data_IF_493489204388
#
_entry.id   IF_493489204388
#
_cell.length_a   1.000
_cell.length_b   1.000
_cell.length_c   1.000
_cell.angle_alpha   90.00
_cell.angle_beta   90.00
_cell.angle_gamma   90.00
#
_symmetry.space_group_name_H-M   'P 1'
#
loop_
_entity.id
_entity.type
_entity.pdbx_description
1 polymer ?
#
# COMPACT_ATOMS: atom_id res chain seq x y z
N UNK A 1 -10.57 -30.18 16.30
CA UNK A 1 -10.14 -30.03 15.01
C UNK A 1 -11.27 -28.87 14.62
N UNK A 2 -10.74 -27.62 14.48
CA UNK A 2 -11.85 -26.90 14.57
C UNK A 2 -11.00 -26.24 12.60
N UNK A 3 -11.63 -26.39 11.99
CA UNK A 3 -11.24 -25.81 10.06
C UNK A 3 -11.69 -23.95 10.26
N UNK A 4 -10.76 -23.38 11.19
CA UNK A 4 -11.47 -21.59 10.44
C UNK A 4 -10.68 -21.44 8.67
N UNK A 5 -12.40 -21.21 8.43
CA UNK A 5 -12.83 -20.85 6.95
C UNK A 5 -12.06 -19.32 7.02
N UNK A 6 -11.07 -18.93 6.61
CA UNK A 6 -10.60 -17.47 6.27
C UNK A 6 -11.41 -16.98 5.15
N UNK A 7 -12.36 -16.33 5.18
CA UNK A 7 -13.31 -15.31 4.57
C UNK A 7 -12.21 -14.13 3.97
N UNK A 8 -11.62 -14.41 2.87
CA UNK A 8 -10.83 -12.81 1.71
C UNK A 8 -11.97 -12.27 1.50
N UNK A 9 -12.40 -11.36 2.27
CA UNK A 9 -13.13 -10.27 1.76
C UNK A 9 -12.12 -9.12 0.01
N UNK A 10 -12.33 -9.75 -0.47
CA UNK A 10 -11.75 -8.85 -1.73
C UNK A 10 -12.58 -7.60 -1.75
N UNK A 11 -11.88 -6.36 -1.26
CA UNK A 11 -12.46 -4.75 -1.06
C UNK A 11 -11.81 -4.98 -2.26
N UNK A 12 -12.96 -4.84 -3.75
CA UNK A 12 -12.83 -3.58 -4.43
C UNK A 12 -13.34 -2.41 -4.48
N UNK A 13 -12.46 -1.58 -4.17
CA UNK A 13 -12.76 -0.36 -4.22
C UNK A 13 -13.20 0.10 -5.17
N UNK A 14 -14.07 0.49 -5.59
CA UNK A 14 -15.09 1.34 -6.44
C UNK A 14 -14.12 3.22 -6.19
N UNK A 15 -14.14 3.15 -7.70
CA UNK A 15 -13.15 4.78 -7.54
C UNK A 15 -14.66 5.78 -7.62
N UNK A 16 -15.26 6.22 -6.66
CA UNK A 16 -16.54 7.20 -6.77
C UNK A 16 -15.60 7.91 -7.75
N UNK A 17 -15.69 8.37 -8.58
CA UNK A 17 -15.96 9.09 -9.92
C UNK A 17 -16.65 9.94 -8.86
N UNK A 18 -15.75 11.85 -9.11
CA UNK A 18 -16.26 13.06 -8.59
C UNK A 18 -17.40 13.61 -9.88
N UNK A 19 -18.35 14.06 -9.58
CA UNK A 19 -19.25 14.71 -10.55
C UNK A 19 -17.94 15.93 -11.04
N UNK A 20 -18.33 15.38 -12.96
CA UNK A 20 -17.38 15.99 -13.40
C UNK A 20 -18.53 17.39 -14.19
N UNK A 21 -17.86 18.44 -13.86
CA UNK A 21 -18.37 19.73 -14.61
C UNK A 21 -18.85 19.47 -16.23
N UNK A 22 -19.72 19.13 -16.45
CA UNK A 22 -19.77 18.68 -17.98
C UNK A 22 -18.92 19.77 -19.07
N UNK A 23 -18.76 20.61 -18.65
CA UNK A 23 -18.10 21.99 -19.99
C UNK A 23 -16.80 21.48 -19.79
N UNK A 24 -16.26 20.98 -18.94
CA UNK A 24 -14.31 20.48 -18.98
C UNK A 24 -14.14 20.06 -20.09
N UNK A 25 -13.68 20.28 -21.48
CA UNK A 25 -13.33 19.73 -22.51
C UNK A 25 -11.96 18.83 -22.02
N UNK A 26 -11.86 18.24 -21.11
CA UNK A 26 -10.78 17.42 -20.65
C UNK A 26 -10.79 16.21 -21.20
N UNK A 27 -9.80 15.86 -22.26
CA UNK A 27 -9.39 13.93 -22.34
C UNK A 27 -9.35 13.47 -21.59
N UNK A 28 -10.81 12.62 -21.19
CA UNK A 28 -10.48 11.24 -20.12
C UNK A 28 -9.27 11.10 -20.41
N UNK A 29 -7.78 10.83 -19.56
CA UNK A 29 -6.63 9.97 -19.71
C UNK A 29 -7.05 8.71 -19.48
N UNK A 30 -7.70 7.72 -20.08
CA UNK A 30 -8.21 6.52 -19.49
C UNK A 30 -6.63 6.02 -19.20
N UNK A 31 -7.49 5.24 -17.52
CA UNK A 31 -6.15 4.71 -16.92
C UNK A 31 -5.86 3.27 -17.11
N UNK A 32 -4.06 3.38 -17.62
CA UNK A 32 -3.55 2.17 -17.79
C UNK A 32 -4.08 1.19 -17.41
N UNK A 33 -4.52 0.26 -18.02
CA UNK A 33 -5.51 -1.40 -17.29
C UNK A 33 -4.42 -2.18 -16.86
N UNK A 34 -4.67 -3.37 -16.27
CA UNK A 34 -3.75 -3.90 -15.57
C UNK A 34 -2.05 -4.27 -16.24
N UNK A 35 -0.88 -4.32 -15.54
CA UNK A 35 0.10 -4.07 -16.41
C UNK A 35 0.20 -6.05 -16.75
N UNK A 36 1.49 -6.21 -17.74
CA UNK A 36 1.36 -8.15 -17.69
C UNK A 36 1.99 -8.45 -16.25
N UNK A 37 2.12 -9.86 -15.72
CA UNK A 37 2.91 -10.10 -15.08
C UNK A 37 4.03 -10.26 -15.48
N UNK A 38 5.01 -10.07 -14.20
CA UNK A 38 6.40 -9.98 -14.07
C UNK A 38 6.76 -12.00 -14.14
N UNK A 39 7.82 -12.08 -14.38
CA UNK A 39 8.67 -13.39 -14.96
C UNK A 39 8.58 -14.27 -13.79
N UNK A 40 7.88 -15.72 -14.02
CA UNK A 40 7.56 -16.08 -12.91
C UNK A 40 6.49 -16.36 -12.02
N UNK A 41 6.04 -14.77 -12.31
CA UNK A 41 4.50 -14.69 -11.24
C UNK A 41 3.21 -15.21 -10.98
N UNK A 42 2.24 -15.74 -10.34
CA UNK A 42 1.14 -16.85 -10.63
C UNK A 42 -0.02 -16.26 -11.14
N UNK A 43 0.05 -14.16 -10.15
CA UNK A 43 -1.17 -13.88 -9.97
C UNK A 43 -0.60 -12.11 -9.67
N UNK A 44 -1.46 -10.89 -10.30
CA UNK A 44 -0.79 -9.81 -9.77
C UNK A 44 -1.88 -9.66 -8.57
N UNK A 45 -1.06 -9.48 -7.73
CA UNK A 45 -1.70 -8.54 -6.39
C UNK A 45 -2.29 -7.26 -6.17
N UNK A 46 -1.51 -6.27 -6.43
CA UNK A 46 -1.89 -5.02 -6.62
C UNK A 46 -0.61 -4.42 -7.51
N UNK A 47 -1.23 -3.02 -7.93
CA UNK A 47 -0.39 -2.31 -8.59
C UNK A 47 -0.37 -0.51 -9.03
N UNK A 48 0.21 0.18 -9.04
CA UNK A 48 0.05 1.92 -9.15
C UNK A 48 1.08 2.04 -10.50
N UNK A 49 0.57 2.94 -11.14
CA UNK A 49 1.15 3.41 -12.31
C UNK A 49 1.92 5.02 -11.86
N UNK A 50 2.74 5.43 -12.54
CA UNK A 50 3.25 6.95 -12.10
C UNK A 50 4.05 7.32 -13.78
N UNK A 51 3.89 8.13 -14.53
CA UNK A 51 4.16 8.55 -15.53
C UNK A 51 5.08 7.81 -16.27
N UNK A 52 4.23 6.28 -16.62
CA UNK A 52 4.52 5.32 -17.48
C UNK A 52 5.86 4.29 -16.99
N UNK A 53 5.88 4.46 -15.47
CA UNK A 53 6.54 3.31 -14.57
C UNK A 53 5.05 2.48 -14.18
N UNK A 54 5.51 1.52 -13.37
CA UNK A 54 4.49 0.86 -13.10
C UNK A 54 5.36 -0.32 -12.35
N UNK A 55 4.69 0.20 -10.79
CA UNK A 55 4.87 -0.66 -9.50
C UNK A 55 3.81 -1.64 -9.26
N UNK A 56 4.37 -3.10 -9.20
CA UNK A 56 3.85 -3.92 -8.98
C UNK A 56 3.77 -5.29 -8.04
N UNK A 57 2.46 -5.63 -7.11
CA UNK A 57 2.83 -6.87 -6.10
C UNK A 57 2.57 -7.82 -6.77
N UNK A 58 2.89 -8.84 -6.87
CA UNK A 58 2.76 -10.19 -7.71
C UNK A 58 3.35 -11.15 -6.73
N UNK A 59 2.57 -12.53 -6.95
CA UNK A 59 2.73 -13.38 -5.86
C UNK A 59 3.40 -14.53 -6.75
N UNK A 60 4.61 -15.39 -6.46
CA UNK A 60 5.16 -16.25 -6.87
C UNK A 60 5.49 -17.67 -6.24
N UNK A 61 5.61 -18.79 -6.96
CA UNK A 61 6.03 -20.06 -6.36
C UNK A 61 7.24 -19.43 -4.98
N UNK A 62 6.91 -19.59 -3.89
CA UNK A 62 8.20 -20.22 -2.17
C UNK A 62 8.73 -21.09 -2.37
N UNK A 63 9.83 -21.34 -1.65
CA UNK A 63 10.15 -22.70 -1.50
C UNK A 63 9.36 -23.99 -1.35
N UNK A 64 9.44 -25.33 -1.74
CA UNK A 64 8.88 -25.95 -1.47
C UNK A 64 8.96 -26.08 0.00
N UNK A 65 7.53 -26.50 0.68
CA UNK A 65 7.22 -27.19 1.90
C UNK A 65 7.66 -28.79 1.90
N UNK A 66 8.52 -28.90 3.07
CA UNK A 66 9.34 -30.77 2.73
C UNK A 66 8.15 -31.24 3.18
N UNK A 67 8.22 -32.31 2.10
CA UNK A 67 7.45 -33.44 1.94
C UNK A 67 6.33 -33.20 0.98
N UNK A 68 5.86 -32.21 -0.55
CA UNK A 68 4.63 -32.17 -0.94
C UNK A 68 5.11 -31.68 -2.35
N UNK A 69 4.18 -31.40 -3.12
CA UNK A 69 3.65 -30.83 -4.28
C UNK A 69 3.50 -29.33 -3.64
N UNK A 70 3.14 -28.82 -2.72
CA UNK A 70 3.01 -27.77 -1.77
C UNK A 70 3.94 -26.68 -1.54
N UNK A 71 3.42 -25.64 -2.82
CA UNK A 71 4.83 -24.33 -2.45
C UNK A 71 4.06 -23.39 -1.13
N UNK A 72 4.87 -22.71 -0.77
CA UNK A 72 4.55 -21.53 -0.41
C UNK A 72 4.29 -20.42 -1.36
N UNK A 73 3.07 -19.63 -1.19
CA UNK A 73 3.36 -18.35 -2.12
C UNK A 73 3.85 -17.20 -1.36
N UNK A 74 5.02 -16.41 -1.90
CA UNK A 74 5.68 -15.15 -1.65
C UNK A 74 4.95 -13.78 -2.84
N UNK A 75 5.45 -12.61 -1.66
CA UNK A 75 4.93 -11.97 -2.73
C UNK A 75 5.86 -10.93 -2.65
N UNK A 76 6.48 -10.10 -4.35
CA UNK A 76 7.33 -9.56 -4.47
C UNK A 76 6.80 -8.14 -5.05
N UNK A 77 7.38 -7.43 -5.10
CA UNK A 77 7.74 -6.38 -5.65
C UNK A 77 8.07 -6.24 -6.89
N UNK A 78 7.65 -5.71 -7.72
CA UNK A 78 8.13 -5.14 -8.75
C UNK A 78 8.09 -4.07 -9.31
N UNK A 79 9.22 -3.03 -10.38
CA UNK A 79 8.91 -1.89 -10.94
C UNK A 79 9.62 -2.42 -12.36
N UNK A 80 8.63 -1.84 -13.44
CA UNK A 80 8.84 -1.77 -14.44
C UNK A 80 8.74 -0.10 -15.04
N UNK A 81 9.66 0.10 -16.12
CA UNK A 81 9.78 1.51 -16.80
C UNK A 81 9.91 0.86 -17.76
N UNK A 82 10.30 1.66 -18.93
CA UNK A 82 9.98 1.99 -20.42
C UNK A 82 11.21 0.77 -20.88
N UNK A 83 12.41 0.42 -20.08
CA UNK A 83 13.82 0.05 -20.46
C UNK A 83 13.67 -1.29 -19.90
N UNK A 84 12.96 -1.71 -18.59
CA UNK A 84 13.30 -3.01 -17.63
C UNK A 84 12.23 -3.53 -16.72
N UNK A 85 12.18 -4.63 -15.98
CA UNK A 85 11.60 -4.93 -15.00
C UNK A 85 12.55 -5.38 -14.27
N UNK A 86 12.51 -4.65 -12.90
CA UNK A 86 13.28 -4.91 -11.46
C UNK A 86 12.41 -5.02 -10.35
N UNK A 87 13.00 -6.49 -9.78
CA UNK A 87 12.80 -6.64 -8.06
C UNK A 87 13.10 -5.72 -7.36
N UNK A 88 12.09 -5.51 -6.78
CA UNK A 88 12.91 -4.38 -5.54
C UNK A 88 12.46 -4.59 -4.45
N UNK A 89 11.87 -5.96 -3.82
CA UNK A 89 11.80 -6.30 -2.51
C UNK A 89 11.07 -7.65 -2.38
N UNK A 90 10.77 -8.43 -1.55
CA UNK A 90 10.12 -9.39 -0.97
C UNK A 90 9.24 -9.65 -0.10
N UNK A 91 8.46 -9.79 -0.09
CA UNK A 91 7.48 -9.92 1.14
C UNK A 91 6.49 -11.04 1.64
N UNK A 92 6.47 -11.34 2.76
CA UNK A 92 5.21 -12.98 2.58
C UNK A 92 4.33 -12.24 2.91
N UNK A 93 3.44 -12.20 2.34
CA UNK A 93 2.02 -11.57 2.51
C UNK A 93 1.45 -10.20 2.04
N UNK A 94 0.55 -9.39 2.40
CA UNK A 94 0.00 -8.56 1.98
C UNK A 94 1.27 -7.68 1.39
N UNK A 95 1.17 -6.72 -0.05
CA UNK A 95 1.64 -5.84 -0.41
C UNK A 95 1.58 -4.64 -1.59
N UNK A 96 1.00 -3.88 -1.06
CA UNK A 96 0.31 -2.40 -1.37
C UNK A 96 1.61 -1.58 -1.53
N UNK A 97 1.42 -0.78 -3.35
CA UNK A 97 2.74 -0.06 -3.55
C UNK A 97 1.61 1.44 -3.76
N UNK A 98 2.36 2.49 -3.59
CA UNK A 98 1.51 4.05 -3.93
C UNK A 98 2.84 4.57 -4.17
N UNK A 99 2.92 5.55 -5.53
CA UNK A 99 3.89 6.43 -6.00
C UNK A 99 3.70 8.01 -5.02
N UNK A 100 4.49 8.59 -4.70
CA UNK A 100 4.60 9.76 -4.42
C UNK A 100 3.70 11.10 -5.38
N UNK A 101 3.19 12.19 -5.39
CA UNK A 101 2.56 12.88 -6.07
C UNK A 101 4.15 13.31 -7.26
N UNK A 102 4.79 13.09 -6.84
CA UNK A 102 6.12 13.60 -7.84
C UNK A 102 6.49 12.70 -8.24
N UNK A 103 6.40 11.15 -8.34
CA UNK A 103 7.38 10.44 -8.44
C UNK A 103 8.58 9.88 -8.07
N UNK A 104 8.89 10.86 -6.70
CA UNK A 104 10.20 10.66 -6.32
C UNK A 104 10.13 9.59 -5.32
N UNK A 105 9.01 9.09 -4.84
CA UNK A 105 9.56 7.95 -3.45
C UNK A 105 8.33 6.77 -4.40
N UNK A 106 8.55 5.94 -3.92
CA UNK A 106 7.38 4.62 -3.76
C UNK A 106 7.21 4.27 -2.12
N UNK A 107 6.26 4.39 -1.70
CA UNK A 107 5.83 3.83 -0.50
C UNK A 107 5.41 2.75 -0.82
N UNK A 108 6.02 1.35 -0.18
CA UNK A 108 5.04 0.11 -0.30
C UNK A 108 4.96 -0.79 1.17
N UNK A 109 3.71 -0.88 1.53
CA UNK A 109 3.50 -1.93 2.75
C UNK A 109 4.04 -3.25 2.34
N UNK A 110 4.67 -4.06 3.55
CA UNK A 110 4.90 -5.22 3.66
C UNK A 110 4.80 -4.99 5.34
N UNK A 111 4.78 -7.08 5.83
CA UNK A 111 4.44 -7.90 6.94
C UNK A 111 5.05 -7.08 7.71
N UNK A 112 6.31 -6.49 7.44
CA UNK A 112 7.27 -6.07 8.29
C UNK A 112 7.37 -4.35 8.36
N UNK A 113 6.15 -4.00 7.43
CA UNK A 113 5.79 -2.08 7.92
C UNK A 113 5.60 -1.79 6.79
N UNK A 114 5.93 -0.20 7.05
CA UNK A 114 6.03 0.74 5.79
C UNK A 114 7.44 1.12 5.34
N UNK A 115 7.66 0.94 3.69
CA UNK A 115 8.75 1.06 3.36
C UNK A 115 8.91 2.23 2.50
N UNK A 116 10.01 3.02 2.41
CA UNK A 116 9.92 4.08 1.41
C UNK A 116 11.16 3.72 0.45
N UNK A 117 10.90 4.02 -0.54
CA UNK A 117 11.96 3.69 -2.11
C UNK A 117 12.22 4.73 -2.75
N UNK A 118 13.39 5.55 -3.16
CA UNK A 118 13.50 6.27 -4.28
C UNK A 118 12.66 5.90 -4.98
N UNK A 119 12.19 7.28 -6.38
CA UNK A 119 12.26 6.78 -7.17
C UNK A 119 12.73 5.98 -8.36
N UNK A 120 14.21 6.24 -8.10
CA UNK A 120 15.33 5.70 -8.97
C UNK A 120 15.51 3.98 -7.90
N UNK A 121 14.99 3.85 -7.30
CA UNK A 121 15.15 2.63 -6.76
C UNK A 121 16.76 1.89 -6.31
N UNK A 122 17.07 2.85 -5.60
CA UNK A 122 18.71 3.09 -5.64
C UNK A 122 19.13 2.82 -3.68
N UNK A 123 17.68 3.92 -3.46
CA UNK A 123 17.91 3.77 -1.53
C UNK A 123 16.20 3.29 -1.37
N UNK A 124 16.81 2.54 -0.22
CA UNK A 124 15.42 1.60 0.40
C UNK A 124 15.46 2.21 2.11
N UNK A 125 14.30 2.74 2.52
CA UNK A 125 14.80 2.77 4.09
C UNK A 125 13.18 2.56 4.45
N UNK A 126 13.40 1.83 5.64
CA UNK A 126 12.46 1.14 6.16
C UNK A 126 11.48 2.64 7.17
N UNK A 127 10.41 3.05 6.68
CA UNK A 127 9.92 4.27 7.23
C UNK A 127 9.33 4.00 8.44
N UNK A 128 8.52 3.38 8.42
CA UNK A 128 8.25 2.40 9.94
C UNK A 128 8.20 0.79 9.91
N UNK A 129 8.16 0.29 11.09
CA UNK A 129 8.54 -1.10 11.79
C UNK A 129 6.76 -1.24 12.20
N UNK A 130 6.38 -2.57 11.71
CA UNK A 130 5.23 -2.94 12.49
C UNK A 130 5.07 -3.43 13.79
N UNK A 131 6.36 -3.92 14.13
CA UNK A 131 6.71 -4.24 15.09
C UNK A 131 6.93 -3.03 16.05
N UNK A 132 7.05 -2.04 15.66
CA UNK A 132 7.29 -0.80 16.53
C UNK A 132 5.98 -0.32 17.32
N UNK A 133 5.79 -1.32 18.53
CA UNK A 133 4.91 -0.72 19.74
C UNK A 133 5.73 -0.94 21.37
N UNK A 134 5.84 0.34 21.63
CA UNK A 134 6.47 0.24 22.98
C UNK A 134 5.54 -0.74 23.74
N UNK A 135 4.57 -1.38 23.68
CA UNK A 135 3.65 -2.56 24.35
C UNK A 135 4.51 -3.59 24.48
N UNK A 136 4.93 -4.40 25.06
CA UNK A 136 5.53 -5.88 25.24
C UNK A 136 5.22 -7.03 24.20
N UNK A 137 5.16 -7.35 23.14
CA UNK A 137 5.03 -8.40 21.96
C UNK A 137 3.94 -9.39 22.95
N UNK A 138 2.72 -9.10 22.86
CA UNK A 138 1.81 -10.50 22.70
C UNK A 138 1.61 -10.58 21.49
N UNK A 139 1.50 -11.66 21.32
CA UNK A 139 1.36 -12.57 19.75
C UNK A 139 0.28 -11.97 18.99
N UNK A 140 -0.55 -11.03 19.73
CA UNK A 140 -1.85 -10.18 18.89
C UNK A 140 -1.38 -8.72 18.26
N UNK A 141 -0.21 -8.33 18.33
CA UNK A 141 0.73 -6.95 18.33
C UNK A 141 0.68 -6.80 16.71
N UNK A 142 0.83 -7.92 16.22
CA UNK A 142 0.97 -7.77 14.59
C UNK A 142 0.28 -6.73 14.20
N UNK A 143 1.11 -5.47 13.99
CA UNK A 143 -0.03 -4.50 12.78
C UNK A 143 0.30 -4.94 11.06
N UNK A 144 -0.67 -4.72 10.58
CA UNK A 144 -0.66 -5.14 9.38
C UNK A 144 -1.14 -3.74 8.51
N UNK A 145 -0.89 -3.37 7.97
CA UNK A 145 -0.79 -2.31 6.95
C UNK A 145 -1.30 -2.00 5.75
N UNK A 146 -2.06 -1.24 5.20
CA UNK A 146 -2.43 -1.75 3.50
C UNK A 146 -3.10 -0.09 2.93
N UNK A 147 -3.28 -0.09 1.78
CA UNK A 147 -3.57 1.28 1.09
C UNK A 147 -2.98 2.33 1.64
N UNK A 148 -1.77 2.87 1.03
CA UNK A 148 -0.94 3.48 1.56
C UNK A 148 -1.07 4.36 0.23
N UNK A 149 -1.87 5.65 0.80
CA UNK A 149 -1.81 7.55 0.37
C UNK A 149 -0.97 8.36 0.80
N UNK A 150 -0.35 8.97 -0.10
CA UNK A 150 0.33 10.18 -0.14
C UNK A 150 -0.46 11.24 0.16
N UNK A 151 0.20 12.10 0.79
CA UNK A 151 -0.26 13.45 0.74
C UNK A 151 -0.19 14.17 -0.61
N UNK A 152 -0.95 14.76 -1.13
CA UNK A 152 -0.76 15.99 -2.27
C UNK A 152 0.81 16.37 -2.65
N UNK A 153 1.44 16.74 -1.51
CA UNK A 153 2.46 17.13 -1.57
C UNK A 153 4.08 16.79 -1.41
N UNK A 154 3.44 15.11 -0.98
CA UNK A 154 4.85 14.00 -0.80
C UNK A 154 5.19 14.46 0.90
N UNK A 155 4.66 14.96 1.51
CA UNK A 155 5.08 15.33 2.91
C UNK A 155 4.96 14.23 3.99
N UNK A 156 3.96 13.52 3.97
CA UNK A 156 3.31 12.27 4.72
C UNK A 156 2.54 11.57 3.54
N UNK A 157 2.54 10.32 4.48
CA UNK A 157 2.09 8.79 3.75
C UNK A 157 0.67 8.35 5.02
N UNK A 158 -0.24 8.37 4.69
CA UNK A 158 -1.70 7.84 5.32
C UNK A 158 -1.50 6.77 5.09
N UNK A 159 -1.65 5.18 5.87
CA UNK A 159 -2.35 3.96 6.09
C UNK A 159 -2.96 3.63 6.49
N UNK A 160 -3.63 2.31 5.81
CA UNK A 160 -4.75 1.74 7.11
C UNK A 160 -3.96 0.46 7.80
N UNK A 161 -4.41 0.53 8.97
CA UNK A 161 -4.05 -0.14 9.82
C UNK A 161 -4.92 -1.03 10.45
N UNK A 162 -4.31 -2.43 10.63
CA UNK A 162 -5.39 -3.50 11.88
C UNK A 162 -4.17 -3.92 12.67
N UNK A 163 -5.05 -4.76 13.80
CA UNK A 163 -4.30 -5.45 14.38
C UNK A 163 -4.92 -6.82 14.49
N UNK A 164 -5.80 -7.53 14.10
CA UNK A 164 -6.59 -8.53 13.62
C UNK A 164 -8.21 -8.71 13.94
N UNK A 165 -8.30 -7.58 14.99
CA UNK A 165 -9.44 -7.28 15.77
C UNK A 165 -10.27 -5.92 15.19
N UNK A 166 -9.38 -4.90 14.87
CA UNK A 166 -10.17 -3.81 14.54
C UNK A 166 -9.30 -3.14 13.15
N UNK A 167 -9.71 -2.00 13.02
CA UNK A 167 -8.54 -1.17 11.87
C UNK A 167 -8.90 0.26 12.25
N UNK A 168 -7.82 1.03 12.28
CA UNK A 168 -7.55 2.40 11.81
C UNK A 168 -6.94 2.94 10.90
N UNK A 169 -7.00 4.29 10.89
CA UNK A 169 -5.66 5.10 9.77
C UNK A 169 -4.83 5.70 10.77
N UNK A 170 -3.56 5.29 9.97
CA UNK A 170 -2.40 6.35 10.93
C UNK A 170 -1.38 6.99 9.58
N UNK A 171 -1.09 8.31 10.15
CA UNK A 171 -0.38 9.10 9.01
C UNK A 171 0.91 8.93 9.55
N UNK A 172 1.98 9.36 9.03
CA UNK A 172 3.35 9.56 9.10
C UNK A 172 4.12 10.50 8.28
N UNK A 173 5.05 10.77 8.82
CA UNK A 173 5.63 11.96 8.03
C UNK A 173 6.79 11.40 7.11
N UNK A 174 6.77 11.44 5.98
CA UNK A 174 7.63 10.76 4.84
C UNK A 174 8.79 11.34 4.97
N UNK A 175 9.25 12.38 5.94
CA UNK A 175 11.07 12.36 6.20
C UNK A 175 11.32 11.39 6.78
N UNK A 176 10.10 11.67 8.46
CA UNK A 176 11.05 10.87 9.51
C UNK A 176 10.49 9.50 9.83
N UNK A 177 9.05 9.46 9.62
CA UNK A 177 8.56 7.70 9.97
C UNK A 177 7.69 8.34 11.21
N UNK A 178 7.52 9.54 11.59
CA UNK A 178 7.04 10.32 12.95
C UNK A 178 5.52 10.10 12.85
N UNK A 179 4.83 9.05 13.31
CA UNK A 179 3.32 9.42 13.70
C UNK A 179 2.98 10.77 13.42
N UNK A 180 2.25 11.05 13.04
CA UNK A 180 1.17 12.90 12.63
C UNK A 180 0.38 12.55 13.47
N UNK A 181 -0.62 11.46 13.04
CA UNK A 181 -1.74 11.34 13.20
C UNK A 181 -2.41 9.46 13.39
N UNK A 182 -3.08 9.64 14.56
CA UNK A 182 -3.57 8.10 14.52
C UNK A 182 -5.64 8.49 14.85
N UNK A 183 -6.21 7.72 13.93
CA UNK A 183 -7.75 7.96 14.05
C UNK A 183 -7.75 7.02 15.24
N UNK A 184 -9.81 6.84 15.49
CA UNK A 184 -10.41 6.26 16.31
C UNK A 184 -10.26 4.64 15.33
N UNK A 185 -10.47 3.19 16.39
CA UNK A 185 -10.94 2.45 15.94
C UNK A 185 -11.96 2.04 15.13
N UNK A 186 -11.80 1.22 14.42
CA UNK A 186 -13.32 1.32 12.92
C UNK A 186 -13.31 1.91 12.61
N UNK A 187 -11.83 2.61 11.54
CA UNK A 187 -12.15 3.19 10.58
C UNK A 187 -11.17 3.00 9.60
N UNK A 188 -11.92 3.01 8.31
CA UNK A 188 -11.09 1.93 7.42
C UNK A 188 -11.17 2.32 6.00
N UNK A 189 -11.77 3.70 6.00
CA UNK A 189 -11.51 5.14 4.72
C UNK A 189 -11.13 6.09 4.81
N UNK A 190 -10.09 6.84 4.34
CA UNK A 190 -9.83 7.71 4.49
C UNK A 190 -9.40 8.87 2.85
N UNK A 191 -9.63 9.86 2.90
CA UNK A 191 -8.66 10.69 1.48
C UNK A 191 -8.39 11.71 2.23
N UNK A 192 -7.18 12.29 1.08
CA UNK A 192 -6.34 13.40 1.25
C UNK A 192 -7.48 14.62 0.98
N UNK A 193 -7.64 15.41 1.43
CA UNK A 193 -8.18 17.02 0.62
C UNK A 193 -6.81 17.56 -0.23
N UNK A 194 -7.10 18.42 -0.83
CA UNK A 194 -5.89 19.30 -1.79
C UNK A 194 -4.55 19.95 -0.81
N UNK A 195 -5.33 20.49 0.09
CA UNK A 195 -4.28 21.45 1.51
C UNK A 195 -3.34 20.37 1.71
N UNK A 196 -2.48 19.17 1.52
CA UNK A 196 -1.94 17.89 2.10
C UNK A 196 -2.03 17.85 3.35
N UNK A 197 -3.04 18.99 4.19
CA UNK A 197 -2.66 19.21 5.87
C UNK A 197 -4.21 18.34 6.28
N UNK A 198 -4.91 17.77 5.55
CA UNK A 198 -6.42 17.71 6.18
C UNK A 198 -6.73 15.92 5.52
N UNK A 199 -7.65 15.58 6.43
CA UNK A 199 -7.64 13.85 6.17
C UNK A 199 -9.36 14.28 5.75
N UNK A 200 -9.73 13.60 4.69
CA UNK A 200 -11.62 13.13 5.22
C UNK A 200 -11.93 11.96 5.33
N UNK A 201 -12.59 11.65 6.61
CA UNK A 201 -13.36 10.41 6.95
C UNK A 201 -15.09 10.49 6.38
N UNK A 202 -15.41 9.92 5.50
CA UNK A 202 -17.03 10.31 4.98
C UNK A 202 -17.03 11.58 5.28
N UNK A 203 -17.95 12.34 6.10
CA UNK A 203 -18.41 13.58 5.90
C UNK A 203 -17.82 14.32 7.05
N UNK A 204 -16.77 13.64 7.68
CA UNK A 204 -15.72 14.65 8.51
C UNK A 204 -14.61 14.95 8.03
N UNK A 205 -13.88 16.47 8.04
CA UNK A 205 -12.37 16.65 7.79
C UNK A 205 -11.59 16.44 9.17
N UNK A 206 -10.82 15.87 9.08
CA UNK A 206 -9.52 16.78 10.51
C UNK A 206 -8.39 16.93 9.58
N UNK A 207 -7.74 18.30 10.02
CA UNK A 207 -6.59 19.09 10.14
C UNK A 207 -5.74 17.94 10.32
N UNK A 208 -3.71 18.08 10.10
CA UNK A 208 -2.95 17.32 10.90
C UNK A 208 -2.26 18.23 11.69
N UNK A 209 -1.70 18.29 12.36
CA UNK A 209 -0.87 19.42 13.05
C UNK A 209 0.55 20.39 12.30
#
# INVERSE_FOLDING_TARGET
MVVGVALVSVCTISTLAQPQDPDAGGTVEESPGPPPLPPGALRLVNFTWDNGRVAICAEEPGPPIEQGTRFTLRTRVWVRDATAMRQIATSAGTCDPAWSPDGSFLAVVAPDGLWKLSGDLRLTSHLVDSRHSEVPANEFDHRVFAAPQWAPDGSAVGVLVSNGATGWVEVFNARTGMTLYSSEPETYEFTWESDSVSLRFGSRVIRLP
#
